data_IF_751646129925
#
_entry.id   IF_751646129925
#
_cell.length_a   1.000
_cell.length_b   1.000
_cell.length_c   1.000
_cell.angle_alpha   90.00
_cell.angle_beta   90.00
_cell.angle_gamma   90.00
#
_symmetry.space_group_name_H-M   'P 1'
#
loop_
_entity.id
_entity.type
_entity.pdbx_description
1 polymer ?
#
# COMPACT_ATOMS: atom_id res chain seq x y z
N UNK A 1 36.91 -28.26 -38.40
CA UNK A 1 35.35 -27.71 -38.85
C UNK A 1 35.09 -29.20 -38.65
N UNK A 2 34.66 -29.77 -37.52
CA UNK A 2 34.04 -30.98 -37.28
C UNK A 2 32.48 -30.95 -36.89
N UNK A 3 31.36 -31.76 -37.03
CA UNK A 3 29.60 -31.10 -37.38
C UNK A 3 29.72 -32.61 -35.91
N UNK A 4 29.41 -31.72 -34.83
CA UNK A 4 28.78 -32.96 -33.64
C UNK A 4 27.04 -33.30 -34.47
N UNK A 5 27.08 -35.07 -33.54
CA UNK A 5 25.47 -35.38 -34.60
C UNK A 5 24.26 -34.71 -33.29
N UNK A 6 23.24 -34.51 -33.87
CA UNK A 6 22.05 -34.85 -32.80
C UNK A 6 21.66 -35.98 -32.47
N UNK A 7 21.91 -36.17 -30.85
CA UNK A 7 20.96 -37.39 -30.73
C UNK A 7 19.45 -37.33 -30.25
N UNK A 8 18.25 -37.80 -31.04
CA UNK A 8 17.21 -37.85 -30.50
C UNK A 8 17.38 -38.43 -29.30
N UNK A 9 16.74 -37.82 -27.94
CA UNK A 9 16.16 -38.82 -27.25
C UNK A 9 14.46 -38.16 -26.97
N UNK A 10 13.30 -39.05 -27.99
CA UNK A 10 12.03 -38.94 -28.09
C UNK A 10 11.89 -40.36 -26.54
N UNK A 11 11.50 -39.56 -25.14
CA UNK A 11 11.05 -40.37 -23.69
C UNK A 11 9.60 -40.06 -23.60
N UNK A 12 8.69 -40.97 -24.40
CA UNK A 12 7.25 -40.50 -24.04
C UNK A 12 7.26 -41.19 -22.72
N UNK A 13 6.59 -40.31 -21.81
CA UNK A 13 5.72 -40.90 -20.76
C UNK A 13 4.36 -40.21 -20.46
N UNK A 14 3.43 -40.88 -21.10
CA UNK A 14 2.02 -40.89 -20.61
C UNK A 14 1.66 -41.12 -19.26
N UNK A 15 0.85 -40.66 -18.40
CA UNK A 15 0.24 -41.20 -17.20
C UNK A 15 -0.40 -40.79 -16.29
N UNK A 16 -1.83 -40.51 -16.55
CA UNK A 16 -2.41 -40.52 -15.55
C UNK A 16 -3.09 -39.20 -14.77
N UNK A 17 -4.10 -38.50 -15.48
CA UNK A 17 -5.42 -37.65 -14.70
C UNK A 17 -5.86 -38.62 -13.41
N UNK A 18 -5.59 -37.61 -12.32
CA UNK A 18 -6.53 -37.83 -10.90
C UNK A 18 -7.15 -36.84 -10.79
N UNK A 19 -8.18 -36.50 -11.24
CA UNK A 19 -9.26 -35.58 -10.88
C UNK A 19 -9.80 -35.53 -9.57
N UNK A 20 -8.99 -34.80 -8.21
CA UNK A 20 -10.03 -34.90 -7.17
C UNK A 20 -10.83 -33.58 -7.21
N UNK A 21 -11.70 -33.83 -7.09
CA UNK A 21 -12.89 -32.52 -7.00
C UNK A 21 -12.98 -32.66 -5.36
N UNK A 22 -12.75 -31.58 -4.93
CA UNK A 22 -12.95 -31.22 -3.48
C UNK A 22 -13.74 -30.53 -3.64
N UNK A 23 -15.32 -30.47 -3.29
CA UNK A 23 -16.26 -29.54 -3.45
C UNK A 23 -16.50 -29.67 -1.27
N UNK A 24 -15.70 -28.32 -0.92
CA UNK A 24 -16.17 -27.83 0.24
C UNK A 24 -17.27 -27.19 0.48
N UNK A 25 -18.19 -28.22 1.20
CA UNK A 25 -19.24 -27.99 1.56
C UNK A 25 -19.02 -26.54 2.88
N UNK A 26 -19.78 -25.44 2.80
CA UNK A 26 -20.02 -24.36 3.43
C UNK A 26 -21.28 -24.73 4.70
N UNK A 27 -20.88 -25.43 5.72
CA UNK A 27 -22.08 -25.41 6.96
C UNK A 27 -22.79 -24.38 6.86
N UNK A 28 -23.97 -23.97 6.43
CA UNK A 28 -25.14 -23.23 7.15
C UNK A 28 -25.22 -22.98 8.42
N UNK A 29 -24.99 -22.10 9.22
CA UNK A 29 -25.27 -21.21 10.15
C UNK A 29 -26.07 -20.65 10.62
N UNK A 30 -27.42 -21.28 11.47
CA UNK A 30 -28.50 -21.06 11.89
C UNK A 30 -28.66 -19.50 12.87
N UNK A 31 -29.45 -18.43 11.84
CA UNK A 31 -29.60 -17.26 12.81
C UNK A 31 -29.94 -17.82 13.73
N UNK A 32 -30.42 -17.15 15.14
CA UNK A 32 -31.20 -16.49 15.74
C UNK A 32 -31.77 -15.27 15.58
N UNK A 33 -32.83 -15.11 15.26
CA UNK A 33 -33.86 -13.93 15.15
C UNK A 33 -34.14 -13.13 17.11
N UNK A 34 -35.14 -12.58 16.68
CA UNK A 34 -34.17 -10.64 17.55
C UNK A 34 -34.65 -10.81 18.55
N UNK A 35 -34.37 -10.10 19.66
CA UNK A 35 -34.32 -10.11 20.99
C UNK A 35 -34.94 -7.96 20.27
N UNK A 36 -35.90 -7.94 21.03
CA UNK A 36 -36.58 -6.45 21.32
C UNK A 36 -35.75 -5.36 22.07
N UNK A 37 -35.05 -4.40 21.17
CA UNK A 37 -35.26 -2.85 21.24
C UNK A 37 -35.77 -2.06 22.61
N UNK A 38 -34.73 -1.62 23.09
CA UNK A 38 -35.17 -0.42 23.95
C UNK A 38 -34.61 0.55 23.08
N UNK A 39 -35.20 2.05 23.56
CA UNK A 39 -34.67 3.31 22.79
C UNK A 39 -33.82 3.86 23.60
N UNK A 40 -32.89 3.56 23.25
CA UNK A 40 -31.51 4.83 23.61
C UNK A 40 -31.71 6.10 23.52
N UNK A 41 -31.72 6.96 23.56
CA UNK A 41 -31.54 7.99 23.26
C UNK A 41 -30.40 8.56 22.53
N UNK A 42 -31.21 9.41 21.25
CA UNK A 42 -29.93 10.41 20.46
C UNK A 42 -29.43 11.09 20.94
N UNK A 43 -27.92 11.20 21.76
CA UNK A 43 -27.26 12.25 21.70
C UNK A 43 -26.88 12.63 20.69
N UNK A 44 -27.65 13.50 20.43
CA UNK A 44 -26.68 14.58 18.91
C UNK A 44 -25.43 14.85 19.47
N UNK A 45 -24.59 14.13 18.97
CA UNK A 45 -22.88 14.93 19.85
C UNK A 45 -22.71 15.24 17.67
N UNK A 46 -22.61 16.34 17.28
CA UNK A 46 -22.51 16.79 16.17
C UNK A 46 -20.83 16.49 15.61
N UNK A 47 -20.58 15.40 14.86
CA UNK A 47 -19.08 14.85 14.84
C UNK A 47 -17.83 16.14 15.08
N UNK A 48 -17.46 16.20 15.92
CA UNK A 48 -16.20 17.36 16.33
C UNK A 48 -15.07 17.11 15.10
N UNK A 49 -15.15 18.48 14.15
CA UNK A 49 -14.03 18.27 13.29
C UNK A 49 -12.94 17.64 13.86
N UNK A 50 -12.09 16.82 12.73
CA UNK A 50 -11.34 16.13 13.24
C UNK A 50 -10.14 17.34 13.29
N UNK A 51 -9.28 17.02 14.69
CA UNK A 51 -8.38 18.08 15.22
C UNK A 51 -7.21 18.25 13.92
N UNK A 52 -6.34 18.86 14.05
CA UNK A 52 -5.52 19.23 12.97
C UNK A 52 -4.56 17.61 13.64
N UNK A 53 -4.01 17.24 12.68
CA UNK A 53 -3.33 15.54 12.86
C UNK A 53 -1.73 16.58 13.10
N UNK A 54 -1.40 16.63 14.01
CA UNK A 54 0.26 17.04 14.44
C UNK A 54 1.51 15.83 13.96
N UNK A 55 2.25 15.96 13.15
CA UNK A 55 2.98 15.02 13.01
C UNK A 55 4.04 15.08 13.23
N UNK A 56 4.58 13.73 13.91
CA UNK A 56 5.79 13.66 14.10
C UNK A 56 6.98 12.91 13.44
N UNK A 57 7.84 14.04 13.33
CA UNK A 57 9.32 13.76 12.62
C UNK A 57 9.86 12.64 12.54
N UNK A 58 9.99 11.97 14.05
CA UNK A 58 11.02 10.88 13.81
C UNK A 58 10.50 9.32 13.76
N UNK A 59 8.77 9.41 13.96
CA UNK A 59 7.88 8.49 13.52
C UNK A 59 8.10 8.15 12.19
N UNK A 60 7.77 9.72 11.42
CA UNK A 60 8.17 9.66 10.40
C UNK A 60 9.48 9.06 9.16
N UNK A 61 10.28 9.57 9.98
CA UNK A 61 11.49 8.88 9.52
C UNK A 61 11.79 7.20 9.25
N UNK A 62 11.31 6.49 10.22
CA UNK A 62 10.99 5.54 10.56
C UNK A 62 10.04 4.72 9.47
N UNK A 63 8.94 5.22 9.13
CA UNK A 63 7.98 5.38 7.87
C UNK A 63 8.59 5.69 6.07
N UNK A 64 9.08 6.66 6.17
CA UNK A 64 9.82 6.78 4.93
C UNK A 64 10.99 5.85 4.76
N UNK A 65 11.18 4.84 5.24
CA UNK A 65 12.28 4.05 5.03
C UNK A 65 12.11 3.43 3.54
N UNK A 66 10.18 3.06 3.52
CA UNK A 66 10.34 2.82 1.85
C UNK A 66 10.18 3.57 1.00
N UNK A 67 10.34 5.20 1.13
CA UNK A 67 10.34 5.92 0.19
C UNK A 67 12.08 5.93 -0.26
N UNK A 68 13.15 5.68 0.42
CA UNK A 68 14.57 5.98 0.00
C UNK A 68 14.75 4.97 -1.25
N UNK A 69 14.66 4.03 -1.31
CA UNK A 69 14.31 3.00 -2.55
C UNK A 69 14.23 3.61 -4.27
N UNK A 70 13.35 4.36 -3.58
CA UNK A 70 13.04 5.54 -5.29
C UNK A 70 13.19 6.66 -5.18
N UNK A 71 13.45 7.41 -4.40
CA UNK A 71 13.08 8.81 -4.22
C UNK A 71 14.55 9.28 -3.27
N UNK A 72 15.20 8.21 -3.15
CA UNK A 72 16.58 8.71 -2.16
C UNK A 72 16.64 9.86 -1.37
N UNK A 73 15.27 9.68 -0.32
CA UNK A 73 14.94 10.83 0.63
C UNK A 73 16.25 12.05 1.53
N UNK A 74 17.08 11.42 1.75
CA UNK A 74 18.78 11.60 1.98
C UNK A 74 19.60 12.18 0.96
N UNK A 75 20.17 12.93 0.53
CA UNK A 75 20.83 12.92 -0.46
C UNK A 75 20.76 12.67 -1.84
N UNK A 76 19.53 12.78 -2.59
CA UNK A 76 18.56 12.70 -3.54
C UNK A 76 19.78 12.08 -4.51
N UNK A 77 19.21 10.69 -4.81
CA UNK A 77 19.53 10.46 -6.26
C UNK A 77 18.39 9.64 -6.81
N UNK A 78 18.36 9.94 -7.78
CA UNK A 78 17.50 9.22 -8.98
C UNK A 78 17.61 7.73 -8.77
N UNK A 79 17.19 6.62 -8.02
CA UNK A 79 17.30 5.07 -8.27
C UNK A 79 17.55 4.53 -9.54
N UNK A 80 16.87 5.09 -10.87
CA UNK A 80 16.48 4.58 -11.88
C UNK A 80 17.06 5.79 -13.05
N UNK A 81 18.16 5.99 -13.41
CA UNK A 81 18.83 7.35 -14.32
C UNK A 81 17.68 7.09 -15.29
N UNK A 82 16.82 6.51 -15.96
CA UNK A 82 15.95 6.47 -17.34
C UNK A 82 14.63 6.52 -16.22
N UNK A 83 14.11 6.97 -15.25
CA UNK A 83 13.23 7.36 -14.72
C UNK A 83 13.06 7.88 -13.51
N UNK A 84 12.50 9.39 -13.92
CA UNK A 84 12.33 10.50 -13.26
C UNK A 84 11.40 10.06 -11.80
N UNK A 85 11.91 10.25 -10.73
CA UNK A 85 10.82 10.06 -9.32
C UNK A 85 11.36 11.55 -9.10
N UNK A 86 10.37 11.92 -8.58
CA UNK A 86 10.31 13.58 -7.66
C UNK A 86 11.34 13.76 -6.56
N UNK A 87 11.51 14.76 -6.38
CA UNK A 87 12.30 15.04 -5.19
C UNK A 87 11.27 15.29 -3.88
N UNK A 88 10.97 14.13 -3.04
CA UNK A 88 10.12 14.54 -2.03
C UNK A 88 10.74 15.12 -0.46
N UNK A 89 12.21 15.36 -0.48
CA UNK A 89 13.17 15.86 1.18
C UNK A 89 13.10 16.80 0.53
N UNK A 90 12.40 18.14 1.89
CA UNK A 90 12.66 19.84 1.77
C UNK A 90 11.12 19.88 1.04
N UNK A 91 10.24 19.11 0.81
CA UNK A 91 9.03 19.85 0.62
C UNK A 91 8.16 19.91 1.51
N UNK A 92 7.17 21.16 1.37
CA UNK A 92 6.40 21.52 2.19
C UNK A 92 5.44 20.39 2.97
N UNK A 93 5.18 20.23 4.09
CA UNK A 93 4.50 19.61 4.64
C UNK A 93 2.95 19.39 4.35
N UNK A 94 2.51 20.61 4.05
CA UNK A 94 1.06 20.24 3.79
C UNK A 94 0.67 20.04 2.08
N UNK A 95 2.14 20.13 1.68
CA UNK A 95 2.12 19.66 0.11
C UNK A 95 2.36 18.40 0.06
N UNK A 96 2.78 16.86 0.81
CA UNK A 96 3.20 16.15 0.99
C UNK A 96 2.04 15.46 1.80
N UNK A 97 1.52 15.99 2.72
CA UNK A 97 0.02 15.52 2.88
C UNK A 97 -1.03 15.69 1.87
N UNK A 98 -1.47 16.28 1.18
CA UNK A 98 -2.06 16.34 0.24
C UNK A 98 -1.94 15.34 -0.86
N UNK A 99 -0.44 15.51 -1.10
CA UNK A 99 -0.03 14.47 -2.30
C UNK A 99 -0.31 13.14 -2.13
N UNK A 100 0.16 12.66 -0.60
CA UNK A 100 0.40 11.58 -0.42
C UNK A 100 -1.31 11.13 -0.49
N UNK A 101 -2.54 11.78 0.74
CA UNK A 101 -3.53 11.52 0.37
C UNK A 101 -4.64 11.48 -0.95
N UNK A 102 -3.96 12.16 -1.58
CA UNK A 102 -4.36 12.30 -3.48
C UNK A 102 -4.26 11.15 -3.73
N UNK A 103 -3.07 10.51 -3.78
CA UNK A 103 -2.81 8.87 -4.16
C UNK A 103 -3.63 8.39 -3.61
N UNK A 104 -3.82 8.19 -2.13
CA UNK A 104 -4.76 7.50 -1.63
C UNK A 104 -5.96 7.01 -1.95
N UNK A 105 -6.58 8.32 -2.17
CA UNK A 105 -7.81 8.30 -2.39
C UNK A 105 -7.79 7.88 -4.21
N UNK A 106 -7.09 7.76 -4.80
CA UNK A 106 -6.39 7.90 -6.20
C UNK A 106 -7.01 8.95 -6.94
N UNK A 107 -6.74 10.20 -6.53
CA UNK A 107 -6.96 11.08 -7.02
C UNK A 107 -6.05 11.59 -8.21
N UNK A 108 -4.55 11.02 -7.51
CA UNK A 108 -3.32 11.25 -8.07
C UNK A 108 -3.54 9.88 -9.17
N UNK A 109 -2.75 9.37 -10.24
CA UNK A 109 -2.52 8.13 -10.77
C UNK A 109 -1.00 8.36 -11.08
N UNK A 110 -0.92 7.14 -9.95
CA UNK A 110 0.25 6.58 -10.31
C UNK A 110 0.57 5.38 -9.30
N UNK A 111 0.16 3.74 -9.83
CA UNK A 111 0.04 2.69 -9.25
C UNK A 111 0.68 2.29 -7.94
N UNK A 112 1.87 2.64 -8.39
CA UNK A 112 3.09 2.37 -7.34
C UNK A 112 2.91 3.36 -6.00
N UNK A 113 2.75 4.75 -6.27
CA UNK A 113 2.42 5.90 -5.66
C UNK A 113 1.38 5.15 -4.27
N UNK A 114 -0.12 5.39 -5.29
CA UNK A 114 -1.67 4.61 -4.74
C UNK A 114 -1.32 3.74 -4.13
N UNK A 115 -0.31 2.22 -4.38
CA UNK A 115 -0.01 1.44 -3.04
C UNK A 115 0.72 1.43 -1.96
N UNK A 116 1.70 2.62 -2.25
CA UNK A 116 2.31 2.83 -1.35
C UNK A 116 1.61 3.95 -0.02
N UNK A 117 0.45 5.07 -0.55
CA UNK A 117 -0.29 5.84 0.47
C UNK A 117 -1.39 4.92 0.55
N UNK A 118 -1.58 3.73 0.21
CA UNK A 118 -2.74 3.08 1.35
C UNK A 118 -2.42 2.20 2.11
N UNK A 119 -1.07 1.86 2.52
CA UNK A 119 -0.59 0.94 2.99
C UNK A 119 -0.49 2.28 4.72
N UNK A 120 -0.57 3.79 4.23
CA UNK A 120 -0.38 3.92 5.52
C UNK A 120 -1.58 4.98 6.33
N UNK A 121 -1.84 4.89 7.62
CA UNK A 121 -2.69 5.71 7.79
C UNK A 121 -2.47 7.67 8.05
N UNK A 122 -3.78 8.55 7.90
CA UNK A 122 -3.29 9.65 7.82
C UNK A 122 -2.60 10.54 9.07
N UNK A 123 -2.69 9.60 10.00
CA UNK A 123 -1.48 10.24 11.27
C UNK A 123 -0.14 9.34 10.56
N UNK A 124 0.37 8.50 9.42
CA UNK A 124 1.36 7.92 9.09
C UNK A 124 1.99 8.92 8.69
N UNK A 125 0.79 9.59 7.32
CA UNK A 125 0.65 10.66 6.30
C UNK A 125 1.26 11.48 7.10
N UNK A 126 1.03 11.78 7.52
CA UNK A 126 1.32 13.48 8.35
C UNK A 126 2.61 13.49 9.14
N UNK A 127 3.13 12.24 9.89
CA UNK A 127 4.41 12.14 10.21
C UNK A 127 5.26 11.76 9.44
N UNK A 128 5.54 11.18 8.13
CA UNK A 128 5.75 11.03 7.19
C UNK A 128 6.20 12.81 6.47
N UNK A 129 5.45 13.24 6.18
CA UNK A 129 5.43 14.76 6.10
C UNK A 129 6.24 15.55 7.02
N UNK A 130 6.02 15.59 8.40
CA UNK A 130 6.59 16.57 8.85
C UNK A 130 8.03 16.07 8.77
N UNK A 131 8.64 14.68 8.53
CA UNK A 131 9.97 13.98 8.88
C UNK A 131 10.33 14.58 7.23
N UNK A 132 9.74 14.50 5.94
CA UNK A 132 10.47 15.07 5.01
C UNK A 132 10.25 16.46 4.41
N UNK A 133 9.46 17.15 5.11
CA UNK A 133 9.86 18.61 5.26
C UNK A 133 10.66 18.93 6.09
N UNK A 134 11.10 18.36 6.98
CA UNK A 134 12.34 18.61 7.90
C UNK A 134 13.86 18.74 7.30
N UNK A 135 14.07 17.85 6.14
CA UNK A 135 14.60 17.44 5.17
C UNK A 135 15.52 18.78 4.69
N UNK A 136 16.66 18.91 4.34
CA UNK A 136 17.00 20.05 3.55
C UNK A 136 17.59 19.71 2.21
#
# INVERSE_FOLDING_TARGET
MRPLPLAACLALVATLSVAAVVTAQVPASSEPAPAAAAPAAASDTAPAAPAPLVGNADTGRTLAYTCQGCHGVEGYKNAYPSFHVPRIGGQSAEYLMQALTEYKNGDRKHPTMQAQSQSFSEQDIADISAYLSSLK
#
